data_IF_243436670440
#
_entry.id   IF_243436670440
#
_cell.length_a   1.000
_cell.length_b   1.000
_cell.length_c   1.000
_cell.angle_alpha   90.00
_cell.angle_beta   90.00
_cell.angle_gamma   90.00
#
_symmetry.space_group_name_H-M   'P 1'
#
loop_
_entity.id
_entity.type
_entity.pdbx_description
1 polymer ?
#
# COMPACT_ATOMS: atom_id res chain seq x y z
N UNK A 1 12.35 8.34 -26.32
CA UNK A 1 12.89 7.74 -24.90
C UNK A 1 12.24 8.93 -23.94
N UNK A 2 11.64 8.42 -23.02
CA UNK A 2 10.80 9.18 -22.21
C UNK A 2 10.92 8.93 -20.84
N UNK A 3 11.52 10.04 -20.23
CA UNK A 3 11.86 10.06 -18.78
C UNK A 3 10.73 10.38 -18.08
N UNK A 4 10.27 9.68 -16.98
CA UNK A 4 9.52 9.74 -15.72
C UNK A 4 9.84 9.86 -13.97
N UNK A 5 9.38 11.06 -13.59
CA UNK A 5 9.73 10.86 -12.01
C UNK A 5 8.66 9.62 -11.13
N UNK A 6 9.23 9.04 -10.19
CA UNK A 6 8.50 8.01 -9.72
C UNK A 6 7.06 8.09 -9.44
N UNK A 7 6.10 9.54 -9.12
CA UNK A 7 4.79 9.19 -9.29
C UNK A 7 4.20 9.39 -10.63
N UNK A 8 4.92 9.49 -11.28
CA UNK A 8 4.32 9.36 -13.00
C UNK A 8 4.87 7.39 -13.32
N UNK A 9 4.87 6.54 -12.53
CA UNK A 9 5.24 5.18 -12.60
C UNK A 9 3.65 4.84 -12.95
N UNK A 10 3.15 5.59 -12.40
CA UNK A 10 1.60 4.63 -11.89
C UNK A 10 0.85 5.72 -12.82
N UNK A 11 -0.47 5.19 -13.48
CA UNK A 11 -1.38 6.25 -14.00
C UNK A 11 -1.39 6.74 -15.49
N UNK A 12 -0.05 6.36 -15.88
CA UNK A 12 0.37 6.60 -17.53
C UNK A 12 0.26 5.64 -18.30
N UNK A 13 -0.54 5.27 -19.68
CA UNK A 13 -0.50 4.59 -20.79
C UNK A 13 0.26 4.73 -21.95
N UNK A 14 0.76 4.00 -22.62
CA UNK A 14 1.87 3.97 -23.48
C UNK A 14 0.94 3.01 -24.35
N UNK A 15 0.52 3.66 -25.49
CA UNK A 15 0.09 2.87 -26.65
C UNK A 15 1.28 2.89 -27.81
N UNK A 16 1.34 2.37 -28.61
CA UNK A 16 2.64 1.94 -29.49
C UNK A 16 1.95 1.87 -30.71
N UNK A 17 2.12 2.63 -31.59
CA UNK A 17 1.21 2.60 -32.89
C UNK A 17 1.90 2.32 -34.16
N UNK A 18 3.26 2.77 -33.97
CA UNK A 18 4.74 2.41 -34.62
C UNK A 18 5.26 0.83 -34.72
N UNK A 19 4.84 -0.43 -35.91
CA UNK A 19 4.81 -1.40 -36.04
C UNK A 19 6.41 -1.92 -35.78
N UNK A 20 7.25 -0.99 -36.30
CA UNK A 20 8.84 -0.94 -36.19
C UNK A 20 8.89 -1.22 -34.38
N UNK A 21 8.21 -0.76 -33.92
CA UNK A 21 8.74 -0.71 -32.75
C UNK A 21 8.21 -2.59 -31.78
N UNK A 22 7.01 -2.39 -32.43
CA UNK A 22 6.62 -4.37 -31.82
C UNK A 22 7.57 -4.81 -32.33
N UNK A 23 7.72 -4.83 -33.95
CA UNK A 23 8.79 -6.22 -34.22
C UNK A 23 10.09 -6.17 -33.84
N UNK A 24 10.81 -4.62 -32.96
CA UNK A 24 11.93 -4.84 -32.36
C UNK A 24 11.59 -5.62 -30.78
N UNK A 25 10.60 -5.84 -30.49
CA UNK A 25 10.54 -6.68 -28.92
C UNK A 25 9.67 -5.59 -28.17
N UNK A 26 9.20 -4.33 -28.42
CA UNK A 26 7.94 -3.54 -27.80
C UNK A 26 8.54 -2.58 -26.70
N UNK A 27 8.03 -2.03 -25.99
CA UNK A 27 8.60 -0.64 -24.81
C UNK A 27 10.06 -1.69 -24.09
N UNK A 28 10.56 -1.17 -24.22
CA UNK A 28 11.57 -1.44 -23.05
C UNK A 28 11.76 -0.45 -21.63
N UNK A 29 11.14 -1.00 -20.75
CA UNK A 29 11.51 0.10 -18.83
C UNK A 29 12.57 0.02 -18.04
N UNK A 30 13.26 0.85 -18.08
CA UNK A 30 13.93 0.82 -17.21
C UNK A 30 14.01 1.69 -15.63
N UNK A 31 13.90 1.00 -14.72
CA UNK A 31 13.34 1.60 -13.37
C UNK A 31 14.83 1.89 -12.26
N UNK A 32 15.14 2.99 -12.69
CA UNK A 32 16.46 3.58 -11.85
C UNK A 32 16.38 3.37 -10.08
N UNK A 33 15.29 2.81 -9.38
CA UNK A 33 15.43 3.37 -8.94
C UNK A 33 14.55 1.66 -7.86
N UNK A 34 14.70 1.05 -6.52
CA UNK A 34 13.77 -0.10 -5.68
C UNK A 34 12.59 0.49 -5.28
N UNK A 35 11.79 0.29 -5.66
CA UNK A 35 10.04 0.43 -5.07
C UNK A 35 10.41 0.29 -3.97
N UNK A 36 9.95 0.94 -2.55
CA UNK A 36 9.29 0.37 -1.45
C UNK A 36 8.09 -0.33 -1.65
N UNK A 37 7.45 -0.41 -2.19
CA UNK A 37 5.96 -1.59 -2.52
C UNK A 37 6.44 -2.33 -3.47
N UNK A 38 5.90 -4.08 -3.38
CA UNK A 38 5.73 -4.49 -4.89
C UNK A 38 4.96 -4.17 -5.88
N UNK A 39 3.97 -3.59 -5.28
CA UNK A 39 2.99 -3.09 -5.95
C UNK A 39 3.54 -1.97 -7.08
N UNK A 40 4.16 -1.01 -6.87
CA UNK A 40 4.38 -0.60 -7.51
C UNK A 40 5.60 -0.73 -8.17
N UNK A 41 6.31 -1.64 -8.44
CA UNK A 41 6.95 -2.29 -8.92
C UNK A 41 6.62 -2.83 -10.39
N UNK A 42 5.19 -3.58 -9.54
CA UNK A 42 5.10 -4.44 -10.93
C UNK A 42 3.98 -3.62 -11.43
N UNK A 43 3.66 -2.29 -11.33
CA UNK A 43 2.66 -1.40 -11.98
C UNK A 43 3.71 -0.75 -13.11
N UNK A 44 4.88 -0.20 -12.71
CA UNK A 44 6.29 0.03 -13.19
C UNK A 44 6.62 -1.42 -14.40
N UNK A 45 6.49 -2.26 -14.02
CA UNK A 45 7.10 -3.55 -14.87
C UNK A 45 5.25 -3.32 -16.28
N UNK A 46 4.23 -3.55 -15.44
CA UNK A 46 3.09 -3.71 -16.14
C UNK A 46 3.42 -2.77 -17.90
N UNK A 47 4.25 -1.36 -17.70
CA UNK A 47 3.81 -0.38 -18.78
C UNK A 47 4.62 -0.94 -19.97
N UNK A 48 5.34 -1.63 -20.17
CA UNK A 48 6.41 -2.30 -21.08
C UNK A 48 5.29 -3.43 -21.97
N UNK A 49 4.34 -4.47 -21.38
CA UNK A 49 3.92 -5.30 -22.33
C UNK A 49 2.23 -5.18 -22.27
N UNK A 50 1.30 -4.17 -22.33
CA UNK A 50 0.38 -3.99 -21.90
C UNK A 50 -0.92 -4.72 -23.29
N UNK A 51 -1.93 -5.43 -22.81
CA UNK A 51 -2.68 -5.59 -23.36
C UNK A 51 -2.09 -6.82 -24.52
N UNK A 52 -0.66 -7.58 -24.30
CA UNK A 52 -0.54 -9.11 -24.47
C UNK A 52 0.59 -8.35 -25.57
N UNK A 53 1.23 -6.94 -25.83
CA UNK A 53 2.51 -7.10 -26.05
C UNK A 53 3.56 -6.96 -25.96
N UNK A 54 4.58 -6.96 -27.03
CA UNK A 54 5.62 -7.46 -26.17
C UNK A 54 6.51 -6.47 -25.49
N UNK A 55 7.02 -6.71 -24.43
CA UNK A 55 8.41 -5.52 -23.82
C UNK A 55 8.74 -6.14 -23.10
N UNK A 56 9.86 -5.57 -22.66
CA UNK A 56 11.06 -5.83 -21.45
C UNK A 56 11.33 -4.93 -20.60
N UNK A 57 11.42 -5.00 -19.64
CA UNK A 57 12.08 -4.92 -18.31
C UNK A 57 13.47 -5.06 -17.70
N UNK A 58 14.16 -3.83 -16.81
CA UNK A 58 15.28 -3.80 -16.33
C UNK A 58 15.27 -2.71 -15.55
N UNK A 59 16.21 -3.56 -14.12
CA UNK A 59 16.39 -2.14 -13.00
C UNK A 59 17.83 -1.95 -13.05
N UNK A 60 18.15 -0.91 -12.97
CA UNK A 60 19.14 -0.03 -12.51
C UNK A 60 19.24 0.71 -11.23
N UNK A 61 19.98 0.03 -10.29
CA UNK A 61 20.25 0.79 -8.79
C UNK A 61 21.53 0.95 -8.39
N UNK A 62 21.02 1.95 -7.99
CA UNK A 62 22.52 2.46 -7.02
C UNK A 62 22.37 2.12 -6.00
N UNK A 63 24.30 1.43 -5.05
CA UNK A 63 24.45 1.05 -4.03
C UNK A 63 24.28 2.18 -2.67
N UNK A 64 24.27 3.11 -2.99
CA UNK A 64 24.01 4.54 -2.02
C UNK A 64 22.07 4.51 -1.69
N UNK A 65 21.91 3.90 -2.30
CA UNK A 65 19.70 4.22 -2.76
C UNK A 65 19.43 2.69 -1.97
N UNK A 66 20.35 1.73 -2.24
CA UNK A 66 20.07 0.13 -1.39
C UNK A 66 20.29 0.31 -0.40
N UNK A 67 21.47 0.75 0.18
CA UNK A 67 21.51 1.23 1.96
C UNK A 67 20.32 1.16 2.73
N UNK A 68 19.31 2.06 2.02
CA UNK A 68 17.85 1.85 2.90
C UNK A 68 17.09 1.34 2.88
N UNK A 69 17.48 0.16 2.70
CA UNK A 69 16.74 -1.24 2.70
C UNK A 69 17.40 -2.07 3.22
N UNK A 70 18.81 -1.97 4.00
CA UNK A 70 19.62 -2.48 4.56
C UNK A 70 20.53 -3.76 3.65
N UNK A 71 20.31 -3.23 2.59
CA UNK A 71 21.25 -3.78 1.74
C UNK A 71 22.77 -2.93 1.16
N UNK A 72 24.01 -3.93 1.76
CA UNK A 72 25.24 -3.52 1.47
C UNK A 72 25.53 -4.08 0.21
N UNK A 73 27.03 -3.35 -0.01
CA UNK A 73 28.08 -4.17 -1.33
C UNK A 73 28.35 -5.52 -0.62
N UNK A 74 29.12 -5.24 0.78
CA UNK A 74 29.72 -6.27 0.99
C UNK A 74 29.16 -6.93 2.32
N UNK A 75 29.02 -7.90 3.06
CA UNK A 75 28.32 -8.64 4.34
C UNK A 75 27.73 -9.71 4.72
N UNK A 76 27.16 -9.98 5.36
CA UNK A 76 26.80 -11.69 5.22
C UNK A 76 25.65 -11.38 5.35
N UNK A 77 24.40 -12.14 4.74
CA UNK A 77 22.93 -11.54 4.85
C UNK A 77 22.25 -10.62 3.88
N UNK A 78 22.30 -11.66 2.05
CA UNK A 78 21.96 -11.04 1.03
C UNK A 78 22.19 -9.29 0.73
N UNK A 79 23.91 -9.26 0.76
CA UNK A 79 24.69 -8.56 0.10
C UNK A 79 24.53 -8.31 -1.61
N UNK A 80 24.75 -7.04 -2.30
CA UNK A 80 24.21 -7.40 -3.71
C UNK A 80 26.36 -8.36 -3.75
N UNK A 81 27.24 -8.57 -3.43
CA UNK A 81 28.05 -9.52 -4.08
C UNK A 81 27.16 -11.17 -4.02
N UNK A 82 26.56 -11.43 -2.76
CA UNK A 82 25.70 -12.14 -2.75
C UNK A 82 25.09 -12.55 -3.91
N UNK A 83 24.04 -11.65 -4.66
CA UNK A 83 23.30 -11.60 -5.25
C UNK A 83 23.70 -11.67 -6.66
N UNK A 84 24.84 -11.38 -6.50
CA UNK A 84 25.46 -11.59 -7.92
C UNK A 84 26.03 -13.24 -8.03
N UNK A 85 26.33 -13.70 -7.29
CA UNK A 85 27.17 -15.06 -7.01
C UNK A 85 25.80 -15.98 -7.60
N UNK A 86 24.72 -15.87 -6.57
CA UNK A 86 23.47 -16.86 -6.19
C UNK A 86 22.31 -16.85 -7.85
N UNK A 87 22.45 -15.28 -8.17
CA UNK A 87 21.46 -14.83 -9.72
C UNK A 87 20.09 -14.62 -9.34
N UNK A 88 19.88 -14.52 -7.64
CA UNK A 88 18.80 -14.87 -6.96
C UNK A 88 17.75 -13.13 -6.29
N UNK A 89 17.62 -12.26 -7.26
CA UNK A 89 17.96 -10.28 -7.29
C UNK A 89 16.51 -10.53 -6.53
N UNK A 90 15.86 -10.84 -7.57
CA UNK A 90 14.00 -10.72 -6.96
C UNK A 90 13.95 -10.81 -5.51
N UNK A 91 13.73 -11.99 -5.09
CA UNK A 91 13.85 -12.95 -4.21
C UNK A 91 14.73 -12.32 -3.04
N UNK A 92 15.80 -11.86 -3.05
CA UNK A 92 16.41 -11.11 -2.00
C UNK A 92 15.78 -9.41 -2.22
N UNK A 93 15.95 -8.90 -2.92
CA UNK A 93 15.48 -7.78 -3.41
C UNK A 93 14.04 -7.76 -2.74
N UNK A 94 13.06 -8.45 -2.74
CA UNK A 94 11.64 -8.30 -2.25
C UNK A 94 11.74 -8.55 -0.66
N UNK A 95 12.32 -9.27 -0.15
CA UNK A 95 12.43 -9.91 0.78
C UNK A 95 13.35 -8.83 2.13
N UNK A 96 14.03 -7.88 1.87
CA UNK A 96 14.84 -6.92 2.09
C UNK A 96 13.91 -5.53 1.92
N UNK A 97 12.91 -5.09 0.62
CA UNK A 97 11.71 -4.60 1.32
C UNK A 97 11.08 -4.92 1.98
N UNK A 98 10.55 -6.04 2.44
CA UNK A 98 9.30 -6.65 3.72
C UNK A 98 10.08 -6.12 4.87
N UNK A 99 11.28 -6.02 4.74
CA UNK A 99 11.88 -5.84 6.30
C UNK A 99 11.46 -4.66 6.35
N UNK A 100 11.92 -3.57 5.67
CA UNK A 100 11.81 -2.37 5.34
C UNK A 100 10.52 -1.56 5.63
N UNK A 101 9.68 -2.83 5.07
CA UNK A 101 7.97 -2.20 4.94
C UNK A 101 7.26 -2.21 6.28
N UNK A 102 8.21 -3.69 7.36
CA UNK A 102 7.44 -4.18 8.12
C UNK A 102 7.96 -2.83 9.67
N UNK A 103 9.16 -2.28 9.63
CA UNK A 103 9.84 -1.29 10.42
C UNK A 103 8.97 0.03 10.52
N UNK A 104 9.07 0.20 8.96
CA UNK A 104 8.41 1.63 8.59
C UNK A 104 6.67 1.75 9.09
N UNK A 105 6.30 1.04 8.66
CA UNK A 105 4.98 0.70 9.24
C UNK A 105 4.47 0.28 10.23
N UNK A 106 5.48 -0.56 11.20
CA UNK A 106 4.71 -0.62 12.70
C UNK A 106 3.54 0.06 13.24
N UNK A 107 3.97 1.24 13.42
CA UNK A 107 2.82 2.01 13.77
C UNK A 107 1.61 1.96 13.16
N UNK A 108 1.65 2.05 12.09
CA UNK A 108 0.36 2.35 10.96
C UNK A 108 -0.36 1.12 10.93
N UNK A 109 0.61 -0.18 11.30
CA UNK A 109 -0.76 -1.06 11.13
C UNK A 109 -1.40 -1.65 12.38
N UNK A 110 -0.56 -1.18 14.05
CA UNK A 110 -1.61 -1.19 14.62
C UNK A 110 -2.84 0.27 14.79
N UNK A 111 -2.25 1.12 14.14
CA UNK A 111 -4.19 1.67 14.02
C UNK A 111 -4.43 1.54 13.03
N UNK A 112 -4.08 0.63 11.85
CA UNK A 112 -5.44 0.29 11.12
C UNK A 112 -6.07 -0.88 11.93
N UNK A 113 -5.51 -1.60 12.81
CA UNK A 113 -6.09 -2.74 13.62
C UNK A 113 -7.28 -1.92 14.46
N UNK A 114 -6.64 -0.80 15.38
CA UNK A 114 -7.97 -0.04 15.68
C UNK A 114 -8.93 0.51 14.98
N UNK A 115 -8.42 1.34 13.87
CA UNK A 115 -9.56 1.42 12.70
C UNK A 115 -10.50 0.22 12.49
N UNK A 116 -10.44 -0.85 12.29
CA UNK A 116 -10.76 -1.85 11.99
C UNK A 116 -11.65 -2.58 13.02
N UNK A 117 -11.26 -2.14 14.11
CA UNK A 117 -12.36 -2.87 15.43
C UNK A 117 -13.10 -1.48 15.30
N UNK A 118 -12.87 -0.31 15.28
CA UNK A 118 -13.83 0.65 15.33
C UNK A 118 -14.97 0.78 14.58
N UNK A 119 -14.57 0.67 12.64
CA UNK A 119 -15.47 0.29 11.46
C UNK A 119 -16.52 -0.66 11.92
N UNK A 120 -15.92 -1.73 12.24
CA UNK A 120 -16.83 -3.10 12.64
C UNK A 120 -18.18 -2.53 13.91
N UNK A 121 -17.41 -2.37 14.74
CA UNK A 121 -18.31 -1.50 15.96
C UNK A 121 -19.41 -0.52 15.38
N UNK A 122 -18.99 0.46 14.54
CA UNK A 122 -19.55 1.28 13.48
C UNK A 122 -20.69 0.98 12.85
N UNK A 123 -20.69 -0.08 12.35
CA UNK A 123 -21.40 -1.61 11.28
C UNK A 123 -22.16 -2.04 12.22
N UNK A 124 -21.79 -2.25 13.11
CA UNK A 124 -23.02 -2.96 13.93
C UNK A 124 -23.56 -2.06 14.48
N UNK A 125 -23.54 -0.49 15.08
CA UNK A 125 -24.35 0.22 15.16
C UNK A 125 -25.21 0.56 14.26
N UNK A 126 -24.96 1.30 13.12
CA UNK A 126 -25.48 0.91 11.90
C UNK A 126 -26.43 0.05 11.75
N UNK A 127 -26.45 -1.30 11.82
CA UNK A 127 -27.11 -2.69 11.34
C UNK A 127 -28.54 -2.73 12.48
N UNK A 128 -27.44 -2.23 14.04
CA UNK A 128 -28.34 -1.92 15.03
C UNK A 128 -29.96 -0.98 15.38
N UNK A 129 -29.09 0.42 14.52
CA UNK A 129 -30.20 1.31 14.17
C UNK A 129 -31.31 0.89 13.11
N UNK A 130 -31.09 0.26 12.05
CA UNK A 130 -32.09 -0.15 11.19
C UNK A 130 -33.02 -1.28 11.42
N UNK A 131 -32.03 -1.60 12.59
CA UNK A 131 -33.78 -2.57 13.00
C UNK A 131 -34.81 -2.02 14.46
N UNK A 132 -34.56 -0.67 14.53
CA UNK A 132 -35.38 0.09 15.76
C UNK A 132 -36.47 0.53 14.51
N UNK A 133 -37.73 0.52 14.68
CA UNK A 133 -39.00 0.66 14.29
C UNK A 133 -39.45 2.37 14.48
N UNK A 134 -39.83 2.59 13.35
CA UNK A 134 -39.60 3.81 12.88
C UNK A 134 -40.95 4.38 13.93
N UNK A 135 -41.04 5.85 14.44
CA UNK A 135 -42.11 6.07 15.21
C UNK A 135 -43.69 6.07 14.56
N UNK A 136 -44.46 4.88 14.61
CA UNK A 136 -45.63 4.76 14.02
C UNK A 136 -45.86 3.37 14.04
N UNK A 137 -44.80 2.31 13.76
CA UNK A 137 -44.97 0.85 14.40
C UNK A 137 -44.89 0.34 15.43
N UNK A 138 -45.87 -0.69 15.58
CA UNK A 138 -46.03 -1.47 16.97
C UNK A 138 -44.65 -2.27 17.43
N UNK A 139 -43.41 -1.93 17.12
CA UNK A 139 -42.84 -2.80 16.99
C UNK A 139 -41.36 -2.95 18.41
N UNK A 140 -41.44 -3.42 19.09
CA UNK A 140 -40.68 -4.15 20.32
C UNK A 140 -39.32 -4.11 20.12
N UNK A 141 -38.54 -3.19 20.07
CA UNK A 141 -36.97 -3.40 19.86
C UNK A 141 -36.73 -4.09 21.08
N UNK A 142 -35.79 -5.31 20.81
CA UNK A 142 -35.29 -5.89 22.14
C UNK A 142 -34.28 -5.19 22.57
N UNK A 143 -34.53 -4.99 24.13
CA UNK A 143 -33.60 -4.69 25.37
C UNK A 143 -32.07 -4.96 24.77
N UNK A 144 -31.67 -5.95 24.08
CA UNK A 144 -30.21 -5.91 23.86
C UNK A 144 -29.70 -4.47 22.75
N UNK A 145 -30.40 -4.78 21.78
CA UNK A 145 -29.99 -3.83 20.37
C UNK A 145 -30.17 -2.23 21.31
N UNK A 146 -31.02 -2.05 21.99
CA UNK A 146 -31.08 -0.08 22.45
C UNK A 146 -29.97 -0.35 23.67
N UNK A 147 -29.47 -1.44 24.25
CA UNK A 147 -28.27 -1.17 25.09
C UNK A 147 -26.88 -1.33 24.14
N UNK A 148 -26.61 -1.96 22.94
CA UNK A 148 -26.17 -1.94 21.98
C UNK A 148 -25.31 -0.31 21.51
N UNK A 149 -26.98 0.47 21.12
CA UNK A 149 -26.64 1.60 20.53
C UNK A 149 -26.39 2.13 21.94
N UNK A 150 -27.01 2.51 22.91
CA UNK A 150 -26.75 2.98 24.40
C UNK A 150 -25.19 3.17 24.65
N UNK A 151 -24.78 1.68 24.87
CA UNK A 151 -23.30 1.73 25.58
C UNK A 151 -22.07 2.69 23.77
N UNK A 152 -22.21 2.03 23.07
CA UNK A 152 -21.84 2.72 21.84
C UNK A 152 -21.67 4.39 21.84
N UNK A 153 -23.18 5.01 21.93
CA UNK A 153 -22.95 6.70 22.08
C UNK A 153 -21.85 7.25 23.20
N UNK A 154 -22.25 6.00 24.40
CA UNK A 154 -21.88 6.53 25.55
C UNK A 154 -20.48 6.50 25.37
N UNK A 155 -19.86 5.25 24.73
CA UNK A 155 -18.27 5.19 24.57
C UNK A 155 -18.02 6.47 23.45
N UNK A 156 -18.29 6.47 22.83
CA UNK A 156 -17.73 7.69 21.76
C UNK A 156 -18.32 9.24 22.35
N UNK A 157 -19.22 9.36 22.89
CA UNK A 157 -19.38 10.72 24.13
C UNK A 157 -18.07 10.99 25.29
N UNK A 158 -17.62 9.75 25.40
CA UNK A 158 -16.21 9.64 26.78
C UNK A 158 -14.97 10.25 25.68
N UNK A 159 -14.93 9.76 24.69
CA UNK A 159 -13.80 9.98 24.25
C UNK A 159 -13.42 11.39 23.48
N UNK A 160 -14.48 12.53 23.65
CA UNK A 160 -14.07 13.50 23.34
C UNK A 160 -13.41 14.45 24.46
N UNK A 161 -13.76 14.51 25.56
CA UNK A 161 -12.75 14.59 26.86
C UNK A 161 -11.24 14.51 26.66
N UNK A 162 -10.63 13.73 26.34
CA UNK A 162 -9.37 13.25 26.26
C UNK A 162 -8.53 14.06 25.52
N UNK A 163 -7.93 15.11 25.97
CA UNK A 163 -6.79 15.74 25.11
C UNK A 163 -6.40 15.75 23.86
N UNK A 164 -7.08 16.87 22.64
CA UNK A 164 -6.08 16.58 21.80
C UNK A 164 -4.68 16.57 21.36
N UNK A 165 -4.05 15.86 20.71
CA UNK A 165 -2.29 15.77 20.59
C UNK A 165 -2.07 17.02 19.39
N UNK A 166 -1.22 17.71 19.45
CA UNK A 166 -1.18 18.96 18.81
C UNK A 166 -1.15 18.44 17.59
N UNK A 167 -1.66 19.63 16.30
CA UNK A 167 -1.93 18.72 14.91
C UNK A 167 -0.61 19.45 14.44
N UNK A 168 -0.14 18.54 13.99
CA UNK A 168 0.90 18.12 13.17
C UNK A 168 0.55 19.02 11.44
N UNK A 169 0.23 20.31 11.02
CA UNK A 169 0.15 20.98 10.23
C UNK A 169 1.34 20.67 9.20
N UNK A 170 1.19 19.80 8.43
CA UNK A 170 1.86 19.48 7.05
C UNK A 170 0.99 20.21 5.82
N UNK A 171 1.21 21.50 5.99
CA UNK A 171 0.93 22.42 4.94
C UNK A 171 1.35 21.47 3.34
N UNK A 172 0.56 21.62 2.48
CA UNK A 172 1.38 21.38 1.00
C UNK A 172 2.61 22.22 0.56
#
# INVERSE_FOLDING_TARGET
VTILSREFGRGTDFIIYDERVSQAGGVHVIQTFLSEELSEQVQIRGRSARQGCKGSYSMLLSYANLEKFGIKEFGPGGSVNEMKTTGRYEKNLNEKRRLFFEDKYKDTVQYVVQIAEDHRKAMDFRNALATVPIAGEHGSVSKQVETHILSFLQDRNKSRVIEAPAFITRTL
#
